data_IF_134848293897
#
_entry.id   IF_134848293897
#
_cell.length_a   1.000
_cell.length_b   1.000
_cell.length_c   1.000
_cell.angle_alpha   90.00
_cell.angle_beta   90.00
_cell.angle_gamma   90.00
#
_symmetry.space_group_name_H-M   'P 1'
#
loop_
_entity.id
_entity.type
_entity.pdbx_description
1 polymer ?
#
# COMPACT_ATOMS: atom_id res chain seq x y z
N UNK A 1 -24.76 47.83 -73.07
CA UNK A 1 -23.60 47.73 -71.90
C UNK A 1 -24.11 46.90 -71.14
N UNK A 2 -23.92 45.73 -70.82
CA UNK A 2 -23.53 44.52 -70.11
C UNK A 2 -22.54 44.43 -68.43
N UNK A 3 -23.05 45.15 -67.69
CA UNK A 3 -22.51 44.45 -66.29
C UNK A 3 -22.38 43.17 -65.83
N UNK A 4 -20.85 42.66 -65.94
CA UNK A 4 -20.97 41.13 -65.30
C UNK A 4 -20.56 41.11 -64.29
N UNK A 5 -21.70 40.85 -62.99
CA UNK A 5 -21.45 39.96 -61.77
C UNK A 5 -20.46 38.79 -61.38
N UNK A 6 -19.23 39.78 -60.79
CA UNK A 6 -18.40 38.88 -60.40
C UNK A 6 -19.20 37.86 -58.89
N UNK A 7 -19.32 36.77 -58.55
CA UNK A 7 -19.46 36.45 -57.74
C UNK A 7 -18.30 35.50 -56.88
N UNK A 8 -17.52 35.97 -56.12
CA UNK A 8 -16.87 34.99 -55.62
C UNK A 8 -16.95 34.57 -54.44
N UNK A 9 -17.32 32.83 -54.21
CA UNK A 9 -17.43 32.38 -53.62
C UNK A 9 -16.21 31.81 -52.82
N UNK A 10 -16.21 32.74 -51.49
CA UNK A 10 -15.85 32.18 -50.33
C UNK A 10 -15.77 30.89 -49.93
N UNK A 11 -15.29 30.09 -49.93
CA UNK A 11 -15.18 28.83 -49.43
C UNK A 11 -14.31 28.58 -48.23
N UNK A 12 -15.18 28.83 -47.16
CA UNK A 12 -14.92 28.48 -45.68
C UNK A 12 -14.13 27.23 -45.76
N UNK A 13 -13.00 26.57 -45.37
CA UNK A 13 -12.58 25.27 -44.63
C UNK A 13 -12.54 25.25 -43.18
N UNK A 14 -13.64 24.97 -42.68
CA UNK A 14 -14.02 24.95 -41.29
C UNK A 14 -12.52 23.51 -40.82
N UNK A 15 -11.46 23.72 -40.53
CA UNK A 15 -10.73 22.72 -39.80
C UNK A 15 -11.24 22.30 -38.35
N UNK A 16 -11.53 21.06 -38.53
CA UNK A 16 -11.99 20.54 -37.45
C UNK A 16 -10.55 19.72 -36.63
N UNK A 17 -10.55 20.71 -35.65
CA UNK A 17 -8.61 19.79 -34.79
C UNK A 17 -9.56 19.05 -34.07
N UNK A 18 -10.07 18.29 -34.15
CA UNK A 18 -10.40 16.60 -33.43
C UNK A 18 -8.71 17.19 -32.05
N UNK A 19 -9.35 17.85 -30.97
CA UNK A 19 -8.25 17.47 -29.96
C UNK A 19 -8.32 15.78 -29.17
N UNK A 20 -7.99 15.27 -29.41
CA UNK A 20 -7.48 14.06 -28.99
C UNK A 20 -7.30 14.50 -27.51
N UNK A 21 -8.01 14.86 -26.22
CA UNK A 21 -7.48 14.50 -25.02
C UNK A 21 -7.05 12.96 -24.48
N UNK A 22 -5.69 12.98 -24.71
CA UNK A 22 -5.17 11.87 -24.31
C UNK A 22 -5.60 11.98 -22.90
N UNK A 23 -6.47 11.06 -22.29
CA UNK A 23 -6.23 10.82 -21.02
C UNK A 23 -5.37 10.23 -20.83
N UNK A 24 -3.87 10.93 -19.85
CA UNK A 24 -3.04 10.53 -18.85
C UNK A 24 -3.48 10.15 -18.06
N UNK A 25 -4.09 9.09 -17.71
CA UNK A 25 -3.93 8.37 -16.60
C UNK A 25 -2.74 8.77 -15.60
N UNK A 26 -2.77 9.74 -15.20
CA UNK A 26 -1.58 9.95 -13.87
C UNK A 26 -1.39 8.74 -13.01
N UNK A 27 -0.83 7.76 -13.72
CA UNK A 27 -0.62 6.70 -12.81
C UNK A 27 -0.46 7.06 -11.60
N UNK A 28 -0.50 6.97 -10.64
CA UNK A 28 -0.33 7.52 -9.17
C UNK A 28 1.16 7.33 -8.45
N UNK A 29 1.70 7.71 -9.48
CA UNK A 29 3.15 7.34 -8.72
C UNK A 29 3.33 7.80 -7.16
N UNK A 30 3.53 6.85 -6.03
CA UNK A 30 3.40 7.31 -4.85
C UNK A 30 4.63 7.54 -4.68
N UNK A 31 5.25 8.00 -3.79
CA UNK A 31 6.18 9.39 -2.99
C UNK A 31 6.87 8.21 -2.33
N UNK A 32 8.18 7.34 -2.73
CA UNK A 32 8.54 5.93 -1.96
C UNK A 32 9.80 7.45 -0.86
N UNK A 33 9.97 6.84 0.66
CA UNK A 33 10.97 7.08 1.11
C UNK A 33 12.66 7.23 0.52
N UNK A 34 13.68 8.24 0.80
CA UNK A 34 14.58 7.91 -0.31
C UNK A 34 15.15 6.09 0.53
N UNK A 35 15.23 5.97 1.77
CA UNK A 35 15.64 5.19 2.28
C UNK A 35 15.01 3.65 2.62
N UNK A 36 13.77 3.61 1.89
CA UNK A 36 12.98 2.44 1.48
C UNK A 36 13.75 0.88 0.82
N UNK A 37 13.67 -0.15 1.30
CA UNK A 37 14.22 -1.13 0.42
C UNK A 37 13.93 -1.13 -1.13
N UNK A 38 14.73 -1.14 -1.66
CA UNK A 38 14.44 -1.24 -3.29
C UNK A 38 13.58 -2.21 -3.36
N UNK A 39 13.51 -3.37 -2.90
CA UNK A 39 12.53 -4.73 -4.01
C UNK A 39 11.03 -3.68 -3.45
N UNK A 40 10.62 -2.75 -2.74
CA UNK A 40 9.64 -2.26 -2.72
C UNK A 40 9.26 -1.19 -3.33
N UNK A 41 8.52 -0.99 -4.84
CA UNK A 41 8.42 -0.48 -5.54
C UNK A 41 6.65 0.16 -5.67
N UNK A 42 6.44 1.33 -6.69
CA UNK A 42 5.57 1.71 -6.86
C UNK A 42 4.22 0.99 -6.94
N UNK A 43 4.39 -0.50 -8.07
CA UNK A 43 3.53 -1.42 -8.48
C UNK A 43 3.15 -1.99 -7.19
N UNK A 44 3.82 -2.16 -6.05
CA UNK A 44 3.51 -2.66 -4.88
C UNK A 44 1.87 -2.01 -4.54
N UNK A 45 1.73 -0.84 -4.74
CA UNK A 45 0.92 -0.09 -4.24
C UNK A 45 -0.71 0.17 -5.36
N UNK A 46 -0.53 0.04 -6.34
CA UNK A 46 -1.27 0.50 -7.30
C UNK A 46 -2.60 -0.84 -7.37
N UNK A 47 -2.62 -2.37 -6.61
CA UNK A 47 -3.56 -3.19 -6.78
C UNK A 47 -4.27 -3.03 -5.16
N UNK A 48 -3.85 -2.85 -4.69
CA UNK A 48 -4.49 -2.84 -2.85
C UNK A 48 -6.06 -3.29 -2.73
N UNK A 49 -6.79 -4.08 -2.58
CA UNK A 49 -8.06 -4.74 -2.46
C UNK A 49 -8.16 -3.76 -0.87
N UNK A 50 -8.28 -2.95 -0.64
CA UNK A 50 -8.75 -1.83 0.46
C UNK A 50 -9.98 -2.20 0.72
N UNK A 51 -11.10 -3.24 0.46
CA UNK A 51 -11.91 -3.72 0.68
C UNK A 51 -12.00 -5.19 1.74
N UNK A 52 -10.51 -5.48 1.35
CA UNK A 52 -9.94 -7.18 2.24
C UNK A 52 -9.75 -6.46 3.63
N UNK A 53 -10.54 -6.01 4.33
CA UNK A 53 -10.35 -5.44 5.74
C UNK A 53 -9.58 -6.79 6.53
N UNK A 54 -8.68 -6.66 7.36
CA UNK A 54 -8.34 -7.07 8.42
C UNK A 54 -9.34 -7.58 9.67
N UNK A 55 -9.40 -8.80 9.68
CA UNK A 55 -10.68 -9.46 10.60
C UNK A 55 -9.87 -9.92 11.90
N UNK A 56 -10.54 -10.56 13.28
CA UNK A 56 -10.49 -11.10 14.18
C UNK A 56 -10.28 -12.41 14.13
N UNK A 57 -9.58 -13.57 14.47
CA UNK A 57 -9.00 -15.07 14.05
C UNK A 57 -8.44 -15.38 15.58
N UNK A 58 -8.66 -16.55 15.76
CA UNK A 58 -7.44 -17.52 16.95
C UNK A 58 -7.65 -16.65 18.12
N UNK A 59 -8.45 -16.22 18.60
CA UNK A 59 -8.75 -15.50 20.03
C UNK A 59 -8.44 -13.85 19.21
N UNK A 60 -7.14 -13.60 19.45
CA UNK A 60 -6.91 -11.80 19.22
C UNK A 60 -6.12 -11.55 18.37
N UNK A 61 -5.95 -12.25 17.21
CA UNK A 61 -4.87 -11.78 15.88
C UNK A 61 -5.86 -11.25 15.11
N UNK A 62 -5.41 -10.39 14.69
CA UNK A 62 -5.80 -9.23 13.57
C UNK A 62 -5.40 -9.37 12.63
N UNK A 63 -5.67 -9.89 11.40
CA UNK A 63 -5.17 -9.82 9.72
C UNK A 63 -5.71 -10.71 9.21
N UNK A 64 -5.44 -11.47 8.50
CA UNK A 64 -5.59 -12.30 7.11
C UNK A 64 -5.67 -13.71 7.65
N UNK A 65 -6.95 -14.75 8.03
CA UNK A 65 -6.44 -15.90 8.31
C UNK A 65 -5.73 -16.97 7.61
N UNK A 66 -4.62 -17.42 8.49
CA UNK A 66 -4.05 -18.68 7.40
C UNK A 66 -2.88 -18.26 6.42
N UNK A 67 -2.68 -16.85 6.71
CA UNK A 67 -1.65 -16.20 5.89
C UNK A 67 -0.93 -15.25 6.62
N UNK A 68 -1.57 -14.04 7.57
CA UNK A 68 -0.89 -13.51 8.11
C UNK A 68 -1.49 -12.55 9.26
N UNK A 69 -1.63 -12.07 10.49
CA UNK A 69 -1.95 -11.17 11.64
C UNK A 69 -1.13 -11.04 12.67
N UNK A 70 -1.33 -9.59 13.55
CA UNK A 70 -1.00 -9.00 14.62
C UNK A 70 -1.54 -9.58 16.04
N UNK A 71 -1.01 -9.81 16.77
CA UNK A 71 -1.31 -9.31 18.61
C UNK A 71 -0.94 -8.07 18.95
N UNK A 72 -1.71 -7.11 19.18
CA UNK A 72 -1.54 -5.93 20.17
C UNK A 72 -2.26 -4.79 19.12
N UNK A 73 -2.83 -4.97 17.92
CA UNK A 73 -3.38 -4.65 16.84
C UNK A 73 -4.93 -3.79 16.81
N UNK A 74 -5.17 -4.01 18.08
CA UNK A 74 -6.59 -3.38 18.77
C UNK A 74 -6.49 -1.96 19.29
N UNK A 75 -6.23 -1.23 18.34
CA UNK A 75 -6.11 -0.55 17.32
C UNK A 75 -5.03 0.31 18.41
N UNK A 76 -3.73 1.11 18.33
CA UNK A 76 -3.13 2.02 18.44
C UNK A 76 -3.77 3.47 18.42
N UNK A 77 -3.58 4.24 19.16
CA UNK A 77 -3.68 5.61 19.62
C UNK A 77 -2.44 6.09 18.69
N UNK A 78 -2.47 6.81 17.43
CA UNK A 78 -1.66 7.30 16.92
C UNK A 78 -0.38 8.10 17.28
N UNK A 79 0.50 8.08 17.10
CA UNK A 79 1.48 8.83 17.88
C UNK A 79 2.39 8.24 19.06
N UNK A 80 1.60 6.83 19.13
CA UNK A 80 2.46 6.03 20.94
C UNK A 80 2.87 5.05 20.04
N UNK A 81 4.09 4.87 20.51
CA UNK A 81 4.90 3.28 20.15
C UNK A 81 3.89 2.15 21.52
N UNK A 82 3.85 1.06 20.22
CA UNK A 82 2.81 0.06 21.04
C UNK A 82 3.79 -1.20 20.05
N UNK A 83 3.58 -2.10 20.94
CA UNK A 83 4.33 -3.56 20.76
C UNK A 83 3.43 -4.67 20.06
N UNK A 84 3.41 -4.63 18.94
CA UNK A 84 2.95 -5.73 17.92
C UNK A 84 3.82 -6.88 18.15
N UNK A 85 3.22 -8.34 17.90
CA UNK A 85 3.16 -9.31 17.41
C UNK A 85 2.73 -10.15 16.25
N UNK A 86 3.79 -9.75 15.83
CA UNK A 86 3.33 -10.62 14.16
C UNK A 86 3.43 -11.72 13.85
N UNK A 87 2.69 -12.51 13.19
CA UNK A 87 2.36 -13.97 12.47
C UNK A 87 2.32 -13.98 11.40
N UNK A 88 2.72 -14.94 11.14
CA UNK A 88 2.93 -15.64 9.50
C UNK A 88 2.93 -17.02 9.33
N UNK A 89 2.40 -17.66 7.95
CA UNK A 89 1.82 -19.15 8.19
C UNK A 89 2.39 -19.02 6.68
N UNK A 90 3.18 -20.40 6.53
CA UNK A 90 3.53 -20.51 5.44
C UNK A 90 5.03 -20.30 5.19
N UNK A 91 5.60 -19.63 6.42
CA UNK A 91 7.06 -19.68 6.09
C UNK A 91 7.91 -21.03 6.41
N UNK A 92 8.74 -21.41 5.83
CA UNK A 92 9.05 -22.50 5.31
C UNK A 92 10.45 -22.96 6.87
N UNK A 93 11.34 -21.50 6.71
CA UNK A 93 12.40 -21.20 7.20
C UNK A 93 12.08 -19.88 8.15
N UNK A 94 11.75 -20.26 9.63
CA UNK A 94 11.54 -18.54 9.87
C UNK A 94 12.70 -17.68 10.38
N UNK A 95 13.76 -18.79 10.99
CA UNK A 95 15.19 -17.48 11.50
C UNK A 95 16.07 -17.58 10.28
N UNK A 96 15.53 -18.04 8.71
CA UNK A 96 16.44 -17.33 7.73
C UNK A 96 15.71 -16.26 7.40
N UNK A 97 14.45 -15.71 7.26
CA UNK A 97 13.55 -15.11 6.73
C UNK A 97 13.37 -13.66 7.68
N UNK A 98 13.94 -12.53 6.72
CA UNK A 98 13.65 -11.42 7.42
C UNK A 98 12.32 -10.87 7.03
N UNK A 99 11.05 -10.02 7.60
CA UNK A 99 10.05 -9.32 7.31
C UNK A 99 10.49 -7.74 7.45
N UNK A 100 10.33 -7.26 5.87
CA UNK A 100 9.78 -6.01 6.03
C UNK A 100 8.43 -5.82 6.39
N UNK A 101 8.15 -4.23 6.88
CA UNK A 101 6.86 -3.66 6.93
C UNK A 101 6.97 -2.54 6.49
N UNK A 102 6.06 -2.11 5.26
CA UNK A 102 5.52 -0.87 5.08
C UNK A 102 4.39 -0.42 5.13
N UNK A 103 4.18 0.93 5.71
CA UNK A 103 2.31 1.56 5.37
C UNK A 103 2.16 1.89 4.50
N UNK A 104 1.31 2.32 3.87
CA UNK A 104 0.58 3.40 2.74
C UNK A 104 -0.40 3.12 4.23
N UNK A 105 -0.65 5.40 4.10
CA UNK A 105 -2.18 5.80 4.22
C UNK A 105 -2.88 5.82 3.26
N UNK A 106 -4.35 5.33 3.13
CA UNK A 106 -5.15 5.59 1.40
C UNK A 106 -5.13 7.18 1.64
N UNK A 107 -5.53 8.34 2.39
CA UNK A 107 -6.22 9.34 2.16
C UNK A 107 -5.09 9.75 1.94
N UNK A 108 -4.20 10.07 1.96
CA UNK A 108 -2.52 11.03 1.45
C UNK A 108 -2.14 10.47 0.25
N UNK A 109 -2.00 8.98 0.22
CA UNK A 109 -1.20 8.59 -0.41
C UNK A 109 0.58 8.21 0.00
N UNK A 110 0.38 8.67 1.46
CA UNK A 110 1.77 8.41 1.85
C UNK A 110 2.26 7.26 2.06
N UNK A 111 3.58 7.03 2.06
CA UNK A 111 4.47 5.59 2.61
C UNK A 111 4.95 5.61 3.84
N UNK A 112 5.33 5.14 4.45
CA UNK A 112 5.54 5.33 6.33
C UNK A 112 6.03 4.09 6.14
N UNK A 113 7.47 4.14 7.25
CA UNK A 113 8.24 3.37 7.91
C UNK A 113 7.05 3.13 9.21
N UNK A 114 6.60 1.92 9.53
CA UNK A 114 5.66 1.53 9.97
C UNK A 114 6.68 0.76 11.93
N UNK A 115 7.76 -0.06 11.45
CA UNK A 115 8.46 -0.72 12.45
C UNK A 115 9.33 1.10 13.31
N UNK A 116 9.35 1.24 14.34
CA UNK A 116 10.44 2.40 14.61
C UNK A 116 12.07 2.09 15.12
N UNK A 117 12.11 0.52 14.33
CA UNK A 117 13.90 0.06 14.22
C UNK A 117 14.51 0.08 13.23
N UNK A 118 13.56 0.40 12.18
CA UNK A 118 13.98 0.45 10.61
C UNK A 118 12.79 -0.40 10.04
N UNK A 119 13.32 -0.66 8.51
CA UNK A 119 12.09 -1.09 7.88
C UNK A 119 12.12 -2.41 7.62
N UNK A 120 13.00 -3.09 8.27
CA UNK A 120 12.82 -4.67 8.27
C UNK A 120 13.05 -5.19 10.15
N UNK A 121 12.92 -6.70 10.44
CA UNK A 121 12.91 -7.30 11.26
C UNK A 121 13.39 -9.20 11.00
N UNK A 122 13.92 -9.42 11.83
CA UNK A 122 14.05 -10.90 11.51
C UNK A 122 12.97 -11.74 12.08
N UNK A 123 12.81 -12.99 11.88
CA UNK A 123 11.72 -13.52 12.32
C UNK A 123 11.97 -15.40 12.72
N UNK A 124 11.33 -15.12 14.12
CA UNK A 124 11.32 -15.97 15.34
C UNK A 124 10.59 -17.39 14.72
N UNK A 125 10.78 -18.61 15.35
CA UNK A 125 9.77 -20.02 14.63
C UNK A 125 8.41 -19.75 14.95
N UNK A 126 8.16 -21.24 15.32
CA UNK A 126 6.93 -21.04 15.92
C UNK A 126 6.03 -20.41 17.05
N UNK A 127 5.04 -19.90 16.99
CA UNK A 127 4.00 -19.29 17.93
C UNK A 127 3.02 -18.84 17.42
N UNK A 128 1.85 -19.38 18.64
CA UNK A 128 0.38 -19.47 18.53
C UNK A 128 -0.01 -20.34 17.36
N UNK A 129 -0.17 -20.92 16.69
CA UNK A 129 -0.15 -21.60 15.50
C UNK A 129 0.03 -21.59 14.18
N UNK A 130 1.56 -20.26 14.24
CA UNK A 130 2.00 -19.33 13.28
C UNK A 130 3.39 -20.23 12.77
N UNK A 131 3.55 -20.60 11.67
CA UNK A 131 5.17 -20.85 11.19
C UNK A 131 6.44 -19.95 11.75
N UNK A 132 5.68 -18.47 11.67
CA UNK A 132 6.66 -17.54 12.15
C UNK A 132 6.24 -16.60 12.80
N UNK A 133 7.02 -15.91 13.44
CA UNK A 133 6.76 -14.80 14.50
C UNK A 133 7.97 -13.67 14.74
N UNK A 134 7.17 -12.51 15.27
CA UNK A 134 8.39 -11.97 15.66
C UNK A 134 7.84 -10.49 16.07
N UNK A 135 8.37 -10.31 17.51
CA UNK A 135 7.84 -9.08 18.31
C UNK A 135 8.63 -7.74 17.37
N UNK A 136 7.45 -6.51 17.42
CA UNK A 136 8.04 -4.96 17.02
C UNK A 136 7.58 -4.47 18.21
N UNK A 137 8.17 -2.95 18.06
CA UNK A 137 7.82 -1.61 18.74
C UNK A 137 7.04 -1.00 16.94
N UNK A 138 5.82 -0.92 16.86
CA UNK A 138 5.34 0.10 15.66
C UNK A 138 4.93 1.53 15.98
N UNK A 139 4.77 2.12 14.90
CA UNK A 139 4.16 3.79 15.37
C UNK A 139 3.85 4.54 14.27
N UNK A 140 2.21 4.65 14.37
CA UNK A 140 1.20 4.80 12.85
C UNK A 140 1.14 6.08 13.30
N UNK A 141 1.71 7.32 12.38
CA UNK A 141 2.03 8.50 12.46
C UNK A 141 0.51 9.56 12.35
N UNK A 142 -0.75 9.28 11.90
CA UNK A 142 -1.92 9.85 11.73
C UNK A 142 -2.82 8.32 11.62
N UNK A 143 -4.32 8.88 11.93
CA UNK A 143 -5.55 8.15 11.91
C UNK A 143 -6.04 8.07 9.76
N UNK A 144 -6.62 6.81 10.40
CA UNK A 144 -7.83 6.79 8.93
C UNK A 144 -7.19 5.28 8.57
N UNK A 145 -7.77 4.82 7.28
CA UNK A 145 -7.00 3.38 6.68
C UNK A 145 -5.86 3.23 6.13
N UNK A 146 -4.89 1.86 6.04
CA UNK A 146 -3.47 1.93 5.86
C UNK A 146 -3.79 0.20 5.61
N UNK A 147 -3.25 0.15 4.42
CA UNK A 147 -2.66 -1.00 4.32
C UNK A 147 -1.25 -1.26 4.90
N UNK A 148 -1.10 -1.87 5.23
CA UNK A 148 0.53 -2.57 5.78
C UNK A 148 1.37 -4.06 5.16
N UNK A 149 1.92 -3.42 4.43
CA UNK A 149 2.83 -4.38 3.39
C UNK A 149 3.54 -5.26 4.59
N UNK A 150 3.48 -6.56 4.36
CA UNK A 150 4.09 -7.61 4.39
C UNK A 150 5.49 -8.20 3.39
N UNK A 151 6.09 -7.81 3.42
CA UNK A 151 7.46 -8.80 2.30
C UNK A 151 8.56 -9.83 3.15
N UNK A 152 8.51 -11.13 2.62
CA UNK A 152 9.34 -11.97 3.84
C UNK A 152 10.61 -12.29 2.31
N UNK A 153 11.57 -11.38 2.91
CA UNK A 153 12.95 -11.65 2.06
C UNK A 153 12.93 -10.76 0.90
N UNK A 154 12.30 -9.88 0.78
CA UNK A 154 11.89 -9.59 -0.24
C UNK A 154 10.98 -9.23 -1.59
N UNK A 155 10.09 -10.35 -0.57
CA UNK A 155 8.69 -10.87 -1.72
C UNK A 155 7.51 -10.31 -0.74
N UNK A 156 6.62 -9.70 -1.91
CA UNK A 156 5.22 -9.21 -0.99
C UNK A 156 4.78 -10.76 -1.00
N UNK A 157 4.72 -10.85 0.70
CA UNK A 157 4.19 -11.78 1.20
C UNK A 157 2.61 -11.60 1.24
N UNK A 158 1.90 -10.51 1.87
CA UNK A 158 0.48 -10.10 2.55
C UNK A 158 0.45 -8.63 2.51
N UNK A 159 -0.60 -8.48 2.64
CA UNK A 159 -1.27 -7.26 2.90
C UNK A 159 -2.27 -6.91 3.82
N UNK A 160 -2.15 -6.12 4.59
CA UNK A 160 -3.26 -6.26 6.00
C UNK A 160 -4.24 -4.84 5.82
N UNK A 161 -5.08 -4.44 5.89
CA UNK A 161 -6.29 -3.38 5.77
C UNK A 161 -6.57 -3.00 7.11
N UNK A 162 -5.73 -2.64 8.20
CA UNK A 162 -6.05 -1.61 9.13
C UNK A 162 -6.98 -0.84 9.18
N UNK A 163 -8.28 -0.22 9.86
CA UNK A 163 -8.65 1.00 10.61
C UNK A 163 -8.15 1.69 11.71
N UNK A 164 -7.02 2.47 11.48
CA UNK A 164 -6.55 3.02 12.60
C UNK A 164 -7.22 4.30 13.57
N UNK A 165 -7.74 4.47 14.64
CA UNK A 165 -8.15 5.64 15.05
C UNK A 165 -7.45 6.43 15.69
N UNK A 166 -7.82 7.71 16.60
CA UNK A 166 -7.54 8.27 16.96
C UNK A 166 -7.16 8.28 18.55
#
# INVERSE_FOLDING_TARGET
>A
MKLKIFTCIFLSMVILVSGCSANETVEGRFDLPEDIPEFVVNSNFENIDWENKAVAFNGNIIGNENKSGVIGANMPSITTKQKWMWHLWGIENPTATNLTVVGLHRETGTVHQVLTSGWTTGLAGENNGADAHTPSHVQIPMAGEWAILLYANGDLFDVLIYEINE
#
